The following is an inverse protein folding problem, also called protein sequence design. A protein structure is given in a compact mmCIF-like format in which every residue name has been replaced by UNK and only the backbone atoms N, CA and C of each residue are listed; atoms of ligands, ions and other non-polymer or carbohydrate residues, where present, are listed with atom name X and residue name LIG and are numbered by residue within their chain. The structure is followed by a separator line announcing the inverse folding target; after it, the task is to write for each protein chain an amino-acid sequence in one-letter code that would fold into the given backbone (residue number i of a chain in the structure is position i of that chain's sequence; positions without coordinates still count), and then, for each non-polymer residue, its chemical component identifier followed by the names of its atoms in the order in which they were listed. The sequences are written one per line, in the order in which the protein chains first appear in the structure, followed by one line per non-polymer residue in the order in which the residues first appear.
data_IF_703651738944
#
_entry.id   IF_703651738944
#
_cell.length_a   1.000
_cell.length_b   1.000
_cell.length_c   1.000
_cell.angle_alpha   90.00
_cell.angle_beta   90.00
_cell.angle_gamma   90.00
#
_symmetry.space_group_name_H-M   'P 1'
#
loop_
_entity.id
_entity.type
_entity.pdbx_description
1 polymer ?
#
# COMPACT_ATOMS: atom_id res chain seq x y z
N UNK A 1 -64.85 -2.12 7.10
CA UNK A 1 -63.97 -2.01 8.21
C UNK A 1 -62.68 -2.11 7.78
N UNK A 2 -61.95 -0.59 8.04
CA UNK A 2 -60.36 -0.40 7.38
C UNK A 2 -59.63 -0.78 8.49
N UNK A 3 -58.13 -1.41 8.47
CA UNK A 3 -57.30 -1.98 9.02
C UNK A 3 -56.58 -1.10 10.00
N UNK A 4 -57.14 -1.03 11.59
CA UNK A 4 -56.86 -0.41 12.60
C UNK A 4 -54.98 -0.92 12.79
N UNK A 5 -54.64 -1.81 11.99
CA UNK A 5 -53.22 -2.69 12.44
C UNK A 5 -52.29 -1.67 12.26
N UNK A 6 -52.34 -0.64 10.77
CA UNK A 6 -50.85 0.05 10.63
C UNK A 6 -50.37 0.90 11.24
N UNK A 7 -51.32 1.62 11.89
CA UNK A 7 -51.12 2.60 13.23
C UNK A 7 -50.41 2.31 14.03
N UNK A 8 -50.47 0.80 15.26
CA UNK A 8 -49.59 0.12 15.59
C UNK A 8 -48.35 0.10 15.58
N UNK A 9 -48.10 -0.51 14.15
CA UNK A 9 -46.59 -0.67 13.78
C UNK A 9 -45.72 0.21 13.70
N UNK A 10 -46.17 1.93 13.21
CA UNK A 10 -45.34 2.95 13.25
C UNK A 10 -44.91 3.00 14.71
N UNK A 11 -46.02 3.53 15.36
CA UNK A 11 -45.36 3.69 16.64
C UNK A 11 -44.53 3.23 17.37
N UNK A 12 -45.03 1.88 17.22
CA UNK A 12 -43.82 0.59 18.24
C UNK A 12 -42.74 0.91 17.32
N UNK A 13 -42.56 1.41 15.66
CA UNK A 13 -41.00 1.37 15.38
C UNK A 13 -40.23 2.93 15.46
N UNK A 14 -41.24 3.92 15.97
CA UNK A 14 -40.53 5.40 16.48
C UNK A 14 -40.26 5.21 17.99
N UNK A 15 -41.01 4.34 18.57
CA UNK A 15 -40.44 3.85 20.08
C UNK A 15 -38.92 3.33 20.11
N UNK A 16 -38.80 1.81 19.40
CA UNK A 16 -37.58 1.53 19.13
C UNK A 16 -36.71 2.11 18.17
N UNK A 17 -37.04 3.48 17.59
CA UNK A 17 -35.40 3.95 17.36
C UNK A 17 -35.48 5.29 18.14
N UNK A 18 -36.18 5.81 19.03
CA UNK A 18 -35.43 6.67 20.11
C UNK A 18 -34.78 6.11 21.26
N UNK A 19 -34.67 4.76 21.44
CA UNK A 19 -34.14 3.78 22.29
C UNK A 19 -33.14 3.59 22.29
N UNK A 20 -32.46 3.75 20.66
CA UNK A 20 -31.22 3.85 19.45
C UNK A 20 -30.40 4.75 19.66
N UNK A 21 -30.16 5.41 20.63
CA UNK A 21 -29.09 6.65 21.11
C UNK A 21 -27.97 5.63 20.50
N UNK A 22 -26.85 5.86 19.17
CA UNK A 22 -25.31 5.25 19.39
C UNK A 22 -24.86 6.00 20.24
N UNK A 23 -24.11 5.35 21.33
CA UNK A 23 -23.44 5.41 22.52
C UNK A 23 -22.49 5.47 21.13
N UNK A 24 -21.81 6.78 21.09
CA UNK A 24 -20.46 7.05 19.90
C UNK A 24 -19.53 6.33 21.17
N UNK A 25 -19.13 5.52 21.22
CA UNK A 25 -17.72 5.07 21.97
C UNK A 25 -17.15 5.59 21.18
N UNK A 26 -16.69 7.17 21.68
CA UNK A 26 -15.19 7.52 21.52
C UNK A 26 -14.24 6.46 20.75
N UNK A 27 -14.17 6.72 19.44
CA UNK A 27 -13.24 5.96 18.48
C UNK A 27 -12.13 6.73 18.96
N UNK A 28 -11.32 5.97 19.63
CA UNK A 28 -9.80 6.02 20.38
C UNK A 28 -9.12 6.07 19.06
N UNK A 29 -8.93 8.11 19.44
CA UNK A 29 -8.32 8.99 18.48
C UNK A 29 -6.59 8.52 18.31
N UNK A 30 -6.20 6.76 18.38
CA UNK A 30 -4.90 6.97 17.79
C UNK A 30 -4.27 7.60 16.29
N UNK A 31 -4.08 8.52 16.15
CA UNK A 31 -3.49 9.08 15.03
C UNK A 31 -3.25 8.49 13.85
N UNK A 32 -3.95 8.49 13.09
CA UNK A 32 -3.86 7.44 11.92
C UNK A 32 -2.79 8.24 11.74
N UNK A 33 -1.40 7.94 11.36
CA UNK A 33 -0.21 8.58 11.20
C UNK A 33 -0.52 9.44 9.79
N UNK A 34 -0.92 10.50 9.60
CA UNK A 34 -0.89 11.16 8.75
C UNK A 34 0.49 10.85 7.74
N UNK A 35 0.99 10.21 6.73
CA UNK A 35 1.73 9.83 6.54
C UNK A 35 2.28 11.91 5.72
N UNK A 36 2.90 12.54 6.06
CA UNK A 36 3.29 13.97 6.02
C UNK A 36 3.10 14.01 4.62
N UNK A 37 2.10 14.72 3.89
CA UNK A 37 2.12 14.74 2.14
C UNK A 37 3.34 15.99 2.52
N UNK A 38 4.78 15.85 2.28
CA UNK A 38 5.47 16.42 1.56
C UNK A 38 5.17 17.06 0.05
N UNK A 39 5.49 18.12 -0.15
CA UNK A 39 5.71 18.30 -1.29
C UNK A 39 6.72 17.32 -2.48
N UNK A 40 6.18 16.85 -3.60
CA UNK A 40 6.73 15.72 -4.36
C UNK A 40 7.87 16.12 -5.01
N UNK A 41 8.57 15.16 -4.06
CA UNK A 41 10.15 15.20 -4.68
C UNK A 41 9.89 14.26 -5.73
N UNK A 42 10.51 14.68 -6.79
CA UNK A 42 9.88 14.04 -8.15
C UNK A 42 10.15 12.35 -8.08
N UNK A 43 9.03 11.72 -7.94
CA UNK A 43 8.83 9.98 -7.61
C UNK A 43 9.18 9.74 -8.79
N UNK A 44 10.58 8.98 -8.96
CA UNK A 44 10.90 8.37 -10.34
C UNK A 44 10.03 6.70 -10.03
N UNK A 45 9.08 6.43 -11.02
CA UNK A 45 8.91 5.33 -11.10
C UNK A 45 9.59 4.38 -12.10
N UNK A 46 9.64 3.09 -11.82
CA UNK A 46 10.58 1.71 -12.11
C UNK A 46 9.69 1.09 -12.30
N UNK A 47 8.52 0.35 -13.72
CA UNK A 47 8.29 -0.23 -14.09
C UNK A 47 8.52 -1.93 -14.42
N UNK A 48 8.47 -2.56 -13.75
CA UNK A 48 9.11 -3.91 -14.00
C UNK A 48 8.56 -5.25 -14.21
N UNK A 49 6.95 -4.94 -14.38
CA UNK A 49 5.91 -5.96 -14.51
C UNK A 49 6.50 -7.09 -15.75
N UNK A 50 6.10 -8.36 -15.08
CA UNK A 50 6.34 -8.76 -16.64
C UNK A 50 7.84 -9.52 -16.83
N UNK A 51 8.52 -8.57 -16.17
CA UNK A 51 9.76 -8.93 -16.36
C UNK A 51 10.47 -10.56 -15.18
N UNK A 52 11.21 -11.20 -15.96
CA UNK A 52 12.22 -11.81 -15.24
C UNK A 52 12.85 -11.35 -13.67
N UNK A 53 12.88 -12.25 -12.88
CA UNK A 53 13.78 -11.42 -11.35
C UNK A 53 15.64 -10.89 -11.96
N UNK A 54 15.99 -11.45 -12.84
CA UNK A 54 17.17 -11.00 -12.86
C UNK A 54 17.13 -9.72 -14.17
N UNK A 55 16.24 -9.77 -14.83
CA UNK A 55 16.01 -8.68 -15.41
C UNK A 55 15.44 -6.95 -15.00
N UNK A 56 14.62 -7.56 -13.60
CA UNK A 56 13.89 -6.61 -12.98
C UNK A 56 15.24 -6.15 -11.89
N UNK A 57 16.14 -6.78 -11.90
CA UNK A 57 17.21 -6.11 -11.00
C UNK A 57 18.31 -5.64 -11.59
N UNK A 58 18.46 -6.01 -13.47
CA UNK A 58 19.47 -5.28 -14.12
C UNK A 58 18.65 -3.70 -14.00
N UNK A 59 17.44 -3.58 -14.61
CA UNK A 59 16.12 -2.54 -14.59
C UNK A 59 16.74 -1.59 -13.49
N UNK A 60 16.50 -1.87 -12.05
CA UNK A 60 16.46 -1.15 -10.90
C UNK A 60 17.74 -0.83 -11.12
N UNK A 61 18.81 -1.66 -11.10
CA UNK A 61 20.30 -1.01 -11.03
C UNK A 61 20.25 0.64 -11.69
N UNK A 62 19.91 0.17 -12.91
CA UNK A 62 20.07 1.45 -14.13
C UNK A 62 19.57 2.48 -13.74
N UNK A 63 17.93 2.08 -13.30
CA UNK A 63 17.63 3.31 -13.33
C UNK A 63 17.94 4.22 -11.82
N UNK A 64 18.37 3.39 -10.69
CA UNK A 64 19.33 4.05 -9.82
C UNK A 64 19.99 5.14 -10.25
N UNK A 65 20.82 4.00 -11.12
CA UNK A 65 22.05 4.86 -11.60
C UNK A 65 22.20 6.13 -12.24
N UNK A 66 20.94 5.84 -13.24
CA UNK A 66 20.66 7.13 -14.08
C UNK A 66 20.62 8.32 -13.74
N UNK A 67 19.72 8.03 -11.96
CA UNK A 67 19.40 9.12 -11.73
C UNK A 67 19.78 9.66 -10.43
N UNK A 68 21.48 9.77 -10.63
CA UNK A 68 22.75 10.05 -9.82
C UNK A 68 21.91 10.22 -8.34
N UNK A 69 22.35 9.60 -7.16
CA UNK A 69 22.15 9.98 -5.55
C UNK A 69 23.05 11.11 -5.54
N UNK A 70 23.06 12.38 -5.72
CA UNK A 70 23.67 13.62 -5.32
C UNK A 70 23.32 13.69 -3.94
N UNK A 71 23.69 14.78 -3.42
CA UNK A 71 23.27 14.71 -1.57
C UNK A 71 22.05 15.42 -1.55
N UNK A 72 21.24 15.19 -3.03
CA UNK A 72 20.03 14.80 -2.48
C UNK A 72 19.39 14.01 -2.29
N UNK A 73 18.49 13.47 -1.81
CA UNK A 73 17.71 12.49 -1.53
C UNK A 73 16.54 12.04 -2.90
N UNK A 74 15.99 11.46 -3.34
CA UNK A 74 15.49 10.74 -4.50
C UNK A 74 14.68 9.70 -3.80
N UNK A 75 13.08 9.45 -4.06
CA UNK A 75 11.94 8.64 -4.17
C UNK A 75 11.71 8.01 -5.36
N UNK A 76 12.03 6.35 -5.05
CA UNK A 76 11.86 5.57 -6.36
C UNK A 76 10.12 4.98 -5.87
N UNK A 77 9.16 4.63 -6.99
CA UNK A 77 8.53 3.76 -6.38
C UNK A 77 8.19 2.36 -7.73
N UNK A 78 8.84 1.32 -7.24
CA UNK A 78 9.38 0.39 -7.86
C UNK A 78 7.76 -0.52 -8.15
N UNK A 79 7.52 -0.91 -8.75
CA UNK A 79 6.02 -1.37 -9.60
C UNK A 79 6.68 -2.66 -10.04
N UNK A 80 6.14 -4.03 -9.36
CA UNK A 80 6.56 -5.23 -9.85
C UNK A 80 5.22 -6.29 -10.15
N UNK A 81 4.01 -5.24 -9.69
CA UNK A 81 2.94 -5.61 -10.09
C UNK A 81 2.62 -6.79 -8.97
N UNK A 82 1.12 -7.48 -9.43
CA UNK A 82 0.84 -8.35 -8.08
C UNK A 82 0.42 -9.76 -7.95
N UNK A 83 1.53 -10.07 -8.87
CA UNK A 83 1.84 -11.72 -8.82
C UNK A 83 0.29 -12.69 -9.37
N UNK A 84 -0.59 -12.13 -10.06
CA UNK A 84 -1.57 -12.47 -11.00
C UNK A 84 -1.34 -13.54 -11.67
N UNK A 85 -0.23 -13.24 -12.66
CA UNK A 85 0.73 -14.06 -13.91
C UNK A 85 1.93 -15.28 -13.14
N UNK A 86 1.86 -15.15 -11.85
CA UNK A 86 3.05 -16.71 -11.80
C UNK A 86 2.44 -17.59 -11.47
N UNK A 87 2.87 -18.61 -11.55
CA UNK A 87 2.01 -20.34 -11.75
C UNK A 87 1.86 -20.75 -10.32
N UNK A 88 2.59 -20.41 -9.69
CA UNK A 88 1.99 -19.88 -8.15
C UNK A 88 1.13 -19.07 -7.48
N UNK A 89 1.03 -18.66 -8.23
CA UNK A 89 0.31 -17.19 -7.27
C UNK A 89 1.14 -16.92 -5.79
N UNK A 90 2.45 -16.53 -5.98
CA UNK A 90 2.97 -15.98 -5.32
C UNK A 90 3.75 -15.30 -5.73
N UNK A 91 3.32 -13.90 -5.72
CA UNK A 91 4.20 -12.58 -6.46
C UNK A 91 5.96 -12.99 -6.19
N UNK A 92 6.43 -14.02 -6.92
CA UNK A 92 7.98 -13.93 -6.52
C UNK A 92 8.77 -12.27 -6.80
N UNK A 93 8.73 -11.92 -7.98
CA UNK A 93 9.17 -10.56 -8.25
C UNK A 93 9.23 -9.45 -7.30
N UNK A 94 7.84 -9.81 -6.70
CA UNK A 94 7.61 -8.15 -5.59
C UNK A 94 8.09 -8.89 -3.94
N UNK A 95 8.71 -9.66 -3.71
CA UNK A 95 9.70 -10.21 -2.39
C UNK A 95 11.16 -10.24 -3.23
N UNK A 96 11.54 -10.65 -4.43
CA UNK A 96 12.83 -10.90 -5.00
C UNK A 96 13.52 -9.19 -4.88
N UNK A 97 12.87 -8.83 -5.34
CA UNK A 97 13.15 -7.34 -6.32
C UNK A 97 13.38 -6.43 -4.85
N UNK A 98 12.29 -6.52 -3.83
CA UNK A 98 12.03 -6.18 -2.31
C UNK A 98 13.87 -6.58 -1.28
N UNK A 99 13.73 -7.79 -1.14
CA UNK A 99 14.86 -7.97 -0.68
C UNK A 99 16.19 -7.56 -1.47
N UNK A 100 16.44 -7.57 -3.26
CA UNK A 100 17.38 -6.49 -3.39
C UNK A 100 17.68 -5.35 -3.55
N UNK A 101 16.79 -4.72 -3.36
CA UNK A 101 16.26 -3.21 -2.61
C UNK A 101 17.26 -3.14 -1.55
N UNK A 102 16.83 -3.77 -0.42
CA UNK A 102 17.16 -4.21 0.64
C UNK A 102 18.57 -4.00 1.20
N UNK A 103 19.48 -5.43 0.15
CA UNK A 103 20.54 -5.98 0.59
C UNK A 103 21.43 -4.92 -0.38
N UNK A 104 20.84 -4.26 -1.53
CA UNK A 104 21.79 -4.07 -2.77
C UNK A 104 21.98 -2.47 -2.09
N UNK A 105 21.02 -1.96 -1.75
CA UNK A 105 21.03 -0.34 -1.10
C UNK A 105 21.01 0.24 0.18
N UNK A 106 20.82 -0.87 1.19
CA UNK A 106 20.91 -0.66 2.87
C UNK A 106 21.32 0.25 3.18
N UNK A 107 22.77 0.37 3.20
CA UNK A 107 23.55 1.85 3.64
C UNK A 107 22.98 3.51 3.27
N UNK A 108 22.58 3.51 1.72
CA UNK A 108 21.63 4.23 1.44
C UNK A 108 20.44 4.65 1.14
N UNK A 109 19.76 3.40 2.16
CA UNK A 109 18.24 4.10 2.00
C UNK A 109 18.06 4.72 3.91
N UNK A 110 16.95 5.80 3.34
CA UNK A 110 16.68 6.58 4.02
C UNK A 110 15.17 5.91 4.28
N UNK A 111 14.59 5.58 3.67
CA UNK A 111 13.08 5.19 3.75
C UNK A 111 12.66 3.96 3.27
N UNK A 112 11.92 2.89 3.45
CA UNK A 112 11.45 1.93 2.30
C UNK A 112 10.04 1.66 3.30
N UNK A 113 8.89 1.81 2.56
CA UNK A 113 7.71 0.98 3.12
C UNK A 113 8.15 -0.46 3.34
N UNK A 114 7.31 -1.07 3.91
CA UNK A 114 7.66 -2.34 4.55
C UNK A 114 6.80 -3.92 3.05
N UNK A 115 7.50 -4.51 2.72
CA UNK A 115 6.80 -5.85 1.96
C UNK A 115 5.80 -5.79 1.63
N UNK A 116 5.60 -5.15 0.18
CA UNK A 116 3.86 -5.45 -0.64
C UNK A 116 3.84 -7.16 -0.50
N UNK A 117 4.87 -8.10 -0.02
CA UNK A 117 4.61 -9.11 -0.12
C UNK A 117 3.86 -10.04 1.10
N UNK A 118 3.97 -9.37 2.13
CA UNK A 118 3.38 -9.69 3.29
C UNK A 118 2.17 -9.53 4.00
N UNK A 119 1.37 -8.76 2.81
CA UNK A 119 0.14 -8.27 3.43
C UNK A 119 -0.64 -8.64 1.82
N UNK A 120 -1.32 -9.92 2.31
CA UNK A 120 -1.73 -10.92 1.00
C UNK A 120 -3.19 -10.92 1.52
N UNK A 121 -4.74 -11.66 0.07
CA UNK A 121 -5.50 -11.64 0.09
C UNK A 121 -5.94 -12.74 -0.93
N UNK A 122 -6.45 -13.12 -0.61
CA UNK A 122 -6.87 -14.50 -1.76
C UNK A 122 -5.53 -15.09 -2.40
N UNK A 123 -4.56 -15.04 -2.05
CA UNK A 123 -2.92 -15.48 -2.78
C UNK A 123 -1.92 -14.09 -3.32
N UNK A 124 -3.01 -13.46 -3.61
CA UNK A 124 -3.00 -12.23 -4.50
C UNK A 124 -2.29 -10.72 -3.55
N UNK A 125 -0.75 -10.39 -3.05
CA UNK A 125 -0.40 -8.97 -2.72
C UNK A 125 -1.39 -8.00 -3.25
N UNK A 126 -1.96 -7.11 -2.44
CA UNK A 126 -2.90 -6.22 -2.13
C UNK A 126 -1.79 -5.18 -2.84
N UNK A 127 -1.22 -4.54 -2.68
CA UNK A 127 -0.42 -4.06 -3.84
C UNK A 127 1.09 -4.50 -4.52
N UNK A 128 0.76 -4.14 -5.56
CA UNK A 128 2.04 -4.42 -6.17
C UNK A 128 3.17 -3.53 -6.70
N UNK A 129 3.26 -2.84 -5.70
CA UNK A 129 4.65 -1.93 -5.66
C UNK A 129 4.99 -1.28 -4.42
N UNK A 130 6.45 -0.46 -4.20
CA UNK A 130 6.81 0.16 -2.79
C UNK A 130 7.41 1.24 -3.06
N UNK A 131 7.67 1.95 -2.27
CA UNK A 131 8.39 3.61 -2.53
C UNK A 131 9.86 3.10 -1.48
N UNK A 132 11.07 3.36 -2.25
CA UNK A 132 12.30 3.47 -1.30
C UNK A 132 12.31 4.91 -1.72
N UNK A 133 13.05 5.66 -0.64
CA UNK A 133 13.95 6.60 -0.48
C UNK A 133 15.13 6.85 -0.50
N UNK A 134 16.36 7.05 -1.47
CA UNK A 134 17.82 6.84 -0.90
C UNK A 134 18.29 8.35 -1.29
N UNK A 135 19.26 8.36 -0.05
CA UNK A 135 19.82 9.82 0.11
C UNK A 135 21.46 8.84 -0.81
N UNK A 136 22.28 10.56 -0.88
CA UNK A 136 23.43 10.20 -2.04
C UNK A 136 24.52 9.79 -0.85
N UNK A 137 25.54 8.96 -1.78
CA UNK A 137 27.14 8.42 -0.49
C UNK A 137 27.26 9.72 0.23
#
# INVERSE_FOLDING_TARGET
MRFEIEENAIQMMEEHLSLFKPHAKSADTKARHESVKRPPLATVEIDLHGLTVEEAEREVTEAIARHQLSLEKRTFKIITGKGRHSSSGRGILIREIYLFVVHRYGPWIERIEESPDGVRLGGEAIRGHFHVTLKGP
#
